data_IF_616311724652
#
_entry.id   IF_616311724652
#
_cell.length_a   1.000
_cell.length_b   1.000
_cell.length_c   1.000
_cell.angle_alpha   90.00
_cell.angle_beta   90.00
_cell.angle_gamma   90.00
#
_symmetry.space_group_name_H-M   'P 1'
#
loop_
_entity.id
_entity.type
_entity.pdbx_description
1 polymer ?
#
# COMPACT_ATOMS: atom_id res chain seq x y z
N UNK A 1 0.51 3.80 -10.36
CA UNK A 1 1.88 2.99 -9.82
C UNK A 1 0.84 2.41 -8.91
N UNK A 2 1.09 1.62 -7.68
CA UNK A 2 0.46 1.23 -6.14
C UNK A 2 1.42 1.43 -5.16
N UNK A 3 0.79 1.83 -4.41
CA UNK A 3 1.87 2.13 -2.78
C UNK A 3 2.07 0.13 -2.23
N UNK A 4 2.98 0.00 -1.32
CA UNK A 4 3.54 -0.75 -0.88
C UNK A 4 2.62 -1.95 -0.41
N UNK A 5 1.37 -1.25 0.50
CA UNK A 5 0.47 -1.37 1.57
C UNK A 5 -0.78 -0.94 1.25
N UNK A 6 -1.45 -0.73 0.32
CA UNK A 6 -3.03 -0.43 -0.47
C UNK A 6 -3.79 -0.56 0.57
N UNK A 7 -4.24 -1.95 0.51
CA UNK A 7 -5.40 -2.34 1.30
C UNK A 7 -4.83 -2.16 2.70
N UNK A 8 -4.27 -1.77 3.56
CA UNK A 8 -3.95 -0.96 5.16
C UNK A 8 -4.82 -0.70 5.65
N UNK A 9 -5.52 0.67 5.03
CA UNK A 9 -7.13 1.12 5.74
C UNK A 9 -7.75 0.42 5.49
N UNK A 10 -8.43 -0.54 4.56
CA UNK A 10 -8.97 -1.47 4.73
C UNK A 10 -8.83 -2.63 6.01
N UNK A 11 -7.85 -2.83 6.06
CA UNK A 11 -6.91 -3.89 7.00
C UNK A 11 -7.30 -3.27 8.51
N UNK A 12 -6.88 -2.05 8.62
CA UNK A 12 -6.96 -1.11 9.91
C UNK A 12 -8.84 -1.05 10.41
N UNK A 13 -9.56 -1.19 9.01
CA UNK A 13 -11.20 -0.86 9.56
C UNK A 13 -11.61 -2.17 10.19
N UNK A 14 -11.07 -3.52 9.95
CA UNK A 14 -11.54 -5.02 10.52
C UNK A 14 -10.60 -4.99 11.65
N UNK A 15 -9.39 -4.30 11.59
CA UNK A 15 -8.58 -4.66 12.77
C UNK A 15 -8.99 -4.02 13.90
N UNK A 16 -9.35 -2.68 13.49
CA UNK A 16 -9.90 -2.47 15.31
C UNK A 16 -11.18 -2.56 15.51
N UNK A 17 -11.66 -3.54 15.25
CA UNK A 17 -13.34 -4.29 15.57
C UNK A 17 -13.32 -5.91 15.61
N UNK A 18 -12.26 -5.81 16.59
CA UNK A 18 -12.64 -7.77 16.80
C UNK A 18 -13.94 -8.78 16.28
N UNK A 19 -15.27 -7.71 16.38
CA UNK A 19 -16.22 -8.18 16.18
C UNK A 19 -16.63 -8.46 14.30
N UNK A 20 -15.35 -7.77 13.86
CA UNK A 20 -15.69 -7.57 12.33
C UNK A 20 -14.45 -8.98 11.77
N UNK A 21 -13.38 -8.28 12.80
CA UNK A 21 -12.72 -10.17 11.91
C UNK A 21 -12.98 -10.80 12.23
N UNK A 22 -13.77 -11.49 13.54
CA UNK A 22 -14.27 -12.83 13.89
C UNK A 22 -15.19 -13.25 12.98
N UNK A 23 -15.97 -12.10 12.37
CA UNK A 23 -17.35 -12.34 11.67
C UNK A 23 -16.76 -12.27 10.00
N UNK A 24 -15.52 -11.84 9.60
CA UNK A 24 -15.01 -12.25 8.18
C UNK A 24 -14.52 -13.41 8.48
N UNK A 25 -13.86 -13.90 9.57
CA UNK A 25 -13.09 -14.98 9.40
C UNK A 25 -14.24 -16.35 9.67
N UNK A 26 -15.55 -16.39 10.57
CA UNK A 26 -16.32 -17.59 10.32
C UNK A 26 -17.42 -17.27 9.28
N UNK A 27 -16.79 -15.86 8.06
CA UNK A 27 -18.02 -16.11 6.84
C UNK A 27 -17.02 -16.12 5.51
N UNK A 28 -15.72 -16.78 5.67
CA UNK A 28 -14.40 -16.44 4.62
C UNK A 28 -14.91 -16.69 3.84
N UNK A 29 -15.76 -17.70 3.27
CA UNK A 29 -16.43 -18.06 1.69
C UNK A 29 -16.96 -16.93 1.42
N UNK A 30 -17.92 -16.73 2.06
CA UNK A 30 -18.80 -15.54 1.46
C UNK A 30 -18.52 -13.86 1.20
N UNK A 31 -17.23 -13.61 2.13
CA UNK A 31 -16.63 -12.43 2.28
C UNK A 31 -15.43 -12.52 1.33
N UNK A 32 -14.71 -13.38 0.94
CA UNK A 32 -13.77 -13.43 0.07
C UNK A 32 -14.04 -13.33 -1.48
N UNK A 33 -14.86 -14.13 -1.43
CA UNK A 33 -15.65 -14.46 -2.91
C UNK A 33 -16.11 -12.92 -3.26
N UNK A 34 -16.87 -11.86 -2.38
CA UNK A 34 -17.13 -11.08 -2.67
C UNK A 34 -16.39 -9.71 -2.48
N UNK A 35 -14.98 -9.71 -1.55
CA UNK A 35 -13.94 -9.39 -2.08
C UNK A 35 -13.32 -9.01 -3.37
N UNK A 36 -12.97 -10.14 -3.99
CA UNK A 36 -12.87 -10.78 -5.50
C UNK A 36 -14.00 -10.14 -6.07
N UNK A 37 -14.74 -9.69 -6.36
CA UNK A 37 -15.81 -10.01 -7.58
C UNK A 37 -16.63 -11.01 -7.89
N UNK A 38 -16.35 -11.88 -7.33
CA UNK A 38 -16.84 -13.22 -7.76
C UNK A 38 -18.18 -13.99 -7.24
N UNK A 39 -19.04 -13.69 -7.94
CA UNK A 39 -20.15 -14.61 -7.99
C UNK A 39 -20.68 -16.32 -7.34
N UNK A 40 -20.94 -16.20 -6.38
CA UNK A 40 -20.86 -17.14 -5.46
C UNK A 40 -21.78 -18.53 -6.13
N UNK A 41 -22.35 -18.64 -7.32
CA UNK A 41 -23.03 -19.19 -8.03
C UNK A 41 -21.65 -19.75 -9.25
N UNK A 42 -20.46 -19.10 -9.04
CA UNK A 42 -18.93 -19.31 -10.25
C UNK A 42 -18.70 -21.45 -9.75
N UNK A 43 -19.06 -22.03 -10.68
CA UNK A 43 -18.42 -23.39 -10.62
C UNK A 43 -17.07 -23.60 -9.88
N UNK A 44 -16.96 -24.37 -8.72
CA UNK A 44 -15.81 -24.13 -7.96
C UNK A 44 -15.45 -22.84 -7.17
N UNK A 45 -16.44 -22.01 -6.71
CA UNK A 45 -15.86 -21.18 -5.97
C UNK A 45 -15.72 -21.56 -4.54
N UNK A 46 -16.45 -22.71 -3.84
CA UNK A 46 -15.53 -22.85 -2.67
C UNK A 46 -13.94 -23.49 -2.90
N UNK A 47 -13.65 -23.91 -3.86
CA UNK A 47 -12.10 -24.48 -3.82
C UNK A 47 -11.53 -23.26 -4.28
N UNK A 48 -12.35 -22.10 -5.01
CA UNK A 48 -11.37 -20.75 -5.06
C UNK A 48 -11.01 -20.59 -3.79
N UNK A 49 -12.41 -20.15 -2.97
CA UNK A 49 -12.26 -19.67 -1.89
C UNK A 49 -10.95 -20.39 -0.91
N UNK A 50 -11.10 -21.52 -0.92
CA UNK A 50 -9.96 -22.29 0.18
C UNK A 50 -8.60 -22.51 -0.67
N UNK A 51 -8.22 -21.61 -1.36
CA UNK A 51 -7.17 -21.33 -2.34
C UNK A 51 -6.73 -20.39 -1.96
N UNK A 52 -7.55 -18.65 -1.85
CA UNK A 52 -7.42 -17.53 -1.65
C UNK A 52 -6.92 -17.70 0.36
N UNK A 53 -7.41 -18.60 0.58
CA UNK A 53 -7.27 -18.81 1.61
C UNK A 53 -5.43 -19.33 2.24
N UNK A 54 -5.48 -20.16 1.79
CA UNK A 54 -3.75 -20.71 1.50
C UNK A 54 -3.13 -19.86 0.80
N UNK A 55 -3.21 -18.88 0.21
CA UNK A 55 -2.39 -17.95 -0.32
C UNK A 55 -1.47 -16.94 1.22
N UNK A 56 -3.16 -16.32 1.84
CA UNK A 56 -2.82 -15.46 2.63
C UNK A 56 -2.88 -16.05 4.23
N UNK A 57 -3.63 -17.18 4.33
CA UNK A 57 -3.13 -17.93 5.74
C UNK A 57 -3.20 -19.16 5.89
N UNK A 58 -2.16 -19.84 5.49
CA UNK A 58 -1.71 -21.05 4.81
C UNK A 58 -2.05 -21.84 6.23
N UNK A 59 -2.13 -23.20 6.05
CA UNK A 59 -2.39 -23.73 7.61
C UNK A 59 -1.07 -24.40 8.04
N UNK A 60 -1.57 -24.11 9.71
CA UNK A 60 -0.34 -24.26 10.70
C UNK A 60 0.32 -22.64 11.54
N UNK A 61 -0.07 -21.80 10.48
CA UNK A 61 0.58 -20.18 10.46
C UNK A 61 0.24 -19.89 12.41
N UNK A 62 0.72 -20.32 12.81
CA UNK A 62 0.72 -19.15 14.26
C UNK A 62 1.18 -17.56 14.35
N UNK A 63 0.14 -17.07 13.44
CA UNK A 63 0.44 -15.75 13.21
C UNK A 63 0.23 -15.13 14.40
N UNK A 64 1.30 -13.93 14.61
CA UNK A 64 0.81 -13.06 15.99
C UNK A 64 0.35 -11.72 14.95
N UNK A 65 -0.45 -11.03 16.21
CA UNK A 65 -1.51 -10.11 15.71
C UNK A 65 -1.12 -8.93 14.38
N UNK A 66 0.26 -8.28 14.71
CA UNK A 66 0.72 -7.86 13.38
C UNK A 66 0.98 -8.59 12.03
N UNK A 67 1.37 -9.53 12.09
CA UNK A 67 1.62 -10.96 10.63
C UNK A 67 -0.33 -11.23 10.10
N UNK A 68 -1.07 -11.05 11.12
CA UNK A 68 -2.60 -11.41 10.70
C UNK A 68 -2.87 -10.04 9.91
N UNK A 69 -2.66 -8.63 10.52
CA UNK A 69 -2.93 -7.46 9.93
C UNK A 69 -2.09 -7.38 8.52
N UNK A 70 -0.66 -7.73 8.33
CA UNK A 70 -0.24 -7.55 7.03
C UNK A 70 -0.48 -8.65 6.33
N UNK A 71 -1.22 -9.96 7.03
CA UNK A 71 -1.77 -10.40 5.70
C UNK A 71 -2.97 -10.07 4.93
N UNK A 72 -3.90 -9.66 5.84
CA UNK A 72 -5.10 -9.16 5.77
C UNK A 72 -4.74 -7.81 4.63
N UNK A 73 -4.08 -7.18 5.22
CA UNK A 73 -3.15 -5.78 4.32
C UNK A 73 -2.79 -5.91 2.79
N UNK A 74 -2.22 -7.78 2.27
CA UNK A 74 -1.60 -8.47 1.42
C UNK A 74 -3.03 -8.81 0.45
N UNK A 75 -4.05 -9.08 1.29
CA UNK A 75 -5.19 -9.40 0.79
C UNK A 75 -5.86 -8.95 0.22
N UNK A 76 -6.17 -7.15 0.82
CA UNK A 76 -6.73 -6.19 0.42
C UNK A 76 -6.14 -5.42 -0.93
N UNK A 77 -4.70 -5.28 -0.55
CA UNK A 77 -4.34 -4.75 -1.60
C UNK A 77 -4.36 -5.67 -2.91
N UNK A 78 -3.95 -6.57 -3.08
CA UNK A 78 -4.52 -7.34 -4.25
C UNK A 78 -5.38 -7.59 -5.01
N UNK A 79 -6.62 -7.76 -4.14
CA UNK A 79 -7.87 -7.93 -4.75
C UNK A 79 -8.47 -6.53 -4.98
N UNK A 80 -8.39 -5.32 -4.07
CA UNK A 80 -8.72 -3.82 -4.43
C UNK A 80 -7.89 -2.92 -6.12
N UNK A 81 -6.27 -3.29 -5.76
CA UNK A 81 -5.42 -2.81 -6.69
C UNK A 81 -4.76 -3.90 -7.43
N UNK A 82 -3.91 -4.71 -7.14
CA UNK A 82 -2.39 -5.02 -7.51
C UNK A 82 -2.92 -5.68 -8.70
N UNK A 83 -3.78 -6.53 -8.27
CA UNK A 83 -4.58 -7.43 -9.66
C UNK A 83 -5.10 -6.71 -11.35
N UNK A 84 -5.46 -5.44 -10.66
CA UNK A 84 -6.55 -4.63 -11.51
C UNK A 84 -5.19 -3.63 -12.60
N UNK A 85 -3.95 -3.12 -11.10
CA UNK A 85 -3.15 -2.81 -12.29
C UNK A 85 -2.18 -3.16 -13.33
N UNK A 86 -1.51 -4.90 -12.30
CA UNK A 86 -0.64 -5.78 -12.80
C UNK A 86 -1.72 -5.80 -13.99
N UNK A 87 -2.83 -6.45 -14.28
CA UNK A 87 -3.73 -6.28 -15.79
C UNK A 87 -3.38 -5.34 -16.48
N UNK A 88 -3.94 -3.88 -16.21
CA UNK A 88 -3.99 -2.69 -17.04
C UNK A 88 -2.63 -2.30 -17.62
N UNK A 89 -1.42 -2.59 -16.50
CA UNK A 89 0.24 -2.02 -17.44
C UNK A 89 0.01 -3.27 -18.29
N UNK A 90 -0.45 -4.39 -18.33
CA UNK A 90 0.17 -5.40 -19.29
C UNK A 90 -0.96 -5.56 -20.61
N UNK A 91 -1.95 -4.89 -20.78
CA UNK A 91 -2.61 -4.55 -21.83
C UNK A 91 -2.29 -3.56 -22.35
N UNK A 92 -1.95 -2.50 -21.43
CA UNK A 92 -1.93 -1.07 -22.07
C UNK A 92 -0.43 -0.76 -22.58
N UNK A 93 0.57 -1.74 -22.09
CA UNK A 93 2.02 -1.51 -22.76
C UNK A 93 2.08 -2.27 -24.07
N UNK A 94 1.14 -2.81 -24.75
CA UNK A 94 0.47 -3.47 -25.88
C UNK A 94 0.52 -1.45 -27.19
N UNK A 95 0.03 -0.84 -26.60
CA UNK A 95 -0.33 0.40 -27.25
C UNK A 95 0.75 1.62 -27.26
N UNK A 96 1.02 1.46 -26.26
CA UNK A 96 2.00 2.95 -25.54
C UNK A 96 2.84 2.80 -25.12
N UNK A 97 4.34 3.36 -24.48
CA UNK A 97 4.50 3.40 -23.34
C UNK A 97 3.95 3.12 -21.90
N UNK A 98 4.56 2.77 -21.03
CA UNK A 98 4.23 2.72 -19.80
C UNK A 98 5.28 2.84 -18.39
N UNK A 99 5.05 3.12 -17.43
CA UNK A 99 5.87 3.58 -16.69
C UNK A 99 5.24 3.40 -15.13
N UNK A 100 5.24 1.72 -14.91
CA UNK A 100 4.47 1.80 -13.72
C UNK A 100 5.99 2.21 -12.18
N UNK A 101 5.38 2.44 -11.56
CA UNK A 101 5.77 2.63 -10.20
C UNK A 101 5.13 2.02 -8.98
N UNK A 102 6.05 1.51 -8.08
CA UNK A 102 5.61 1.12 -6.97
C UNK A 102 6.10 2.17 -5.32
N UNK A 103 5.74 2.31 -4.60
CA UNK A 103 5.78 3.60 -3.67
C UNK A 103 5.92 2.74 -2.88
N UNK A 104 7.24 2.67 -2.06
CA UNK A 104 7.38 2.13 -0.72
C UNK A 104 8.03 3.17 0.51
N UNK A 105 8.41 4.17 0.37
CA UNK A 105 8.69 4.98 0.95
C UNK A 105 7.75 4.98 2.39
N UNK A 106 8.82 4.95 3.40
CA UNK A 106 8.26 5.10 4.90
C UNK A 106 8.79 6.33 5.50
N UNK A 107 7.68 6.92 6.67
CA UNK A 107 8.31 8.11 7.19
C UNK A 107 7.19 9.44 6.17
N UNK A 108 7.21 10.59 6.76
CA UNK A 108 6.20 11.42 6.49
C UNK A 108 5.14 11.35 7.09
N UNK A 109 3.64 11.98 6.31
CA UNK A 109 2.58 12.08 7.11
C UNK A 109 1.88 10.64 6.72
N UNK A 110 1.54 9.94 6.92
CA UNK A 110 0.78 8.29 6.48
C UNK A 110 -1.12 8.72 6.44
N UNK A 111 -1.69 8.67 5.78
CA UNK A 111 -2.93 7.75 5.99
C UNK A 111 -3.10 6.93 7.13
N UNK A 112 -2.81 5.87 7.22
CA UNK A 112 -3.51 4.92 8.44
C UNK A 112 -2.84 5.20 9.67
N UNK A 113 -1.79 6.17 9.71
CA UNK A 113 -1.94 6.64 11.54
C UNK A 113 -2.81 7.84 11.78
N UNK A 114 -3.53 8.39 10.68
CA UNK A 114 -4.31 9.42 10.90
C UNK A 114 -5.89 8.65 11.00
N UNK A 115 -6.31 7.55 10.01
CA UNK A 115 -7.46 6.81 10.10
C UNK A 115 -7.23 6.12 11.60
N UNK A 116 -5.99 5.38 11.49
CA UNK A 116 -6.25 4.96 13.25
C UNK A 116 -6.85 5.67 14.89
N UNK A 117 -6.33 7.02 14.43
CA UNK A 117 -6.31 7.73 15.17
C UNK A 117 -7.77 8.54 15.35
N UNK A 118 -8.25 8.53 13.78
CA UNK A 118 -9.93 8.52 14.06
C UNK A 118 -10.42 7.72 14.57
N UNK A 119 -10.44 6.52 14.45
CA UNK A 119 -11.17 5.34 14.50
C UNK A 119 -11.13 4.82 16.25
N UNK A 120 -10.14 4.71 16.89
CA UNK A 120 -10.61 5.09 18.24
C UNK A 120 -11.57 5.89 19.11
N UNK A 121 -12.11 5.11 19.98
CA UNK A 121 -13.30 5.84 19.96
C UNK A 121 -12.74 6.56 21.60
N UNK A 122 -11.94 7.16 21.80
CA UNK A 122 -11.42 8.50 23.07
C UNK A 122 -11.53 9.80 22.12
N UNK A 123 -11.99 10.63 23.19
CA UNK A 123 -12.01 12.30 22.68
C UNK A 123 -10.56 12.23 21.88
N UNK A 124 -11.21 13.81 20.66
CA UNK A 124 -9.71 13.91 20.12
C UNK A 124 -8.64 14.40 20.71
N UNK A 125 -8.46 14.86 21.86
CA UNK A 125 -7.79 15.65 23.25
C UNK A 125 -6.73 14.77 23.78
N UNK A 126 -7.47 13.12 23.91
CA UNK A 126 -6.67 12.27 24.69
C UNK A 126 -6.00 11.84 23.69
N UNK A 127 -6.41 11.51 22.33
CA UNK A 127 -5.75 11.16 20.92
C UNK A 127 -4.69 11.53 20.75
N UNK A 128 -4.77 13.05 20.77
CA UNK A 128 -3.67 14.41 20.50
C UNK A 128 -2.51 14.23 21.58
N UNK A 129 -2.89 14.00 22.87
CA UNK A 129 -2.09 13.99 24.59
C UNK A 129 -1.57 12.40 24.35
N UNK A 130 -2.29 11.15 23.51
CA UNK A 130 -1.27 9.95 23.77
C UNK A 130 -0.19 10.08 22.20
N UNK A 131 -0.57 10.80 21.13
CA UNK A 131 0.49 10.98 20.06
C UNK A 131 1.41 11.79 20.63
N UNK A 132 1.51 12.92 20.73
CA UNK A 132 2.47 13.64 21.74
C UNK A 132 3.05 13.04 22.67
N UNK A 133 2.77 12.31 23.96
CA UNK A 133 3.60 11.57 25.39
C UNK A 133 3.95 10.24 23.94
N UNK A 134 3.20 9.52 23.67
CA UNK A 134 4.26 8.11 22.60
C UNK A 134 5.45 8.59 22.01
N UNK A 135 5.31 9.95 20.96
CA UNK A 135 6.15 10.68 20.12
C UNK A 135 7.08 10.87 20.61
N UNK A 136 7.35 11.46 22.57
CA UNK A 136 8.11 12.48 22.79
C UNK A 136 8.85 10.96 23.90
N UNK A 137 7.78 10.01 23.79
CA UNK A 137 8.42 8.71 24.84
C UNK A 137 9.39 7.93 23.78
N UNK A 138 8.90 8.20 22.71
CA UNK A 138 9.50 6.99 21.35
C UNK A 138 11.04 8.18 20.73
N UNK A 139 10.80 9.82 21.52
CA UNK A 139 12.32 10.15 21.03
C UNK A 139 12.98 10.06 22.37
N UNK A 140 12.68 9.78 23.51
CA UNK A 140 13.40 9.72 24.41
C UNK A 140 14.01 7.87 25.01
N UNK A 141 12.96 7.41 24.32
CA UNK A 141 14.37 5.59 24.15
C UNK A 141 14.37 4.96 23.30
N UNK A 142 14.50 5.50 22.05
CA UNK A 142 14.93 5.40 20.90
C UNK A 142 13.70 4.13 20.08
N UNK A 143 12.67 3.95 20.96
CA UNK A 143 11.23 3.40 20.19
C UNK A 143 10.98 3.85 18.66
N UNK A 144 10.86 3.18 17.76
CA UNK A 144 10.20 3.43 16.66
C UNK A 144 8.65 3.93 16.92
N UNK A 145 8.20 4.60 16.39
CA UNK A 145 6.72 4.96 16.48
C UNK A 145 6.31 3.73 15.68
N UNK A 146 4.75 3.69 15.56
CA UNK A 146 3.91 2.81 15.37
C UNK A 146 3.99 2.89 13.54
N UNK A 147 4.47 1.98 13.02
CA UNK A 147 4.79 1.70 11.31
C UNK A 147 3.67 0.59 10.96
N UNK A 148 2.79 1.49 10.46
CA UNK A 148 1.39 0.42 9.83
C UNK A 148 2.21 -0.17 8.68
N UNK A 149 2.74 0.87 7.92
CA UNK A 149 2.64 0.73 6.73
C UNK A 149 2.47 2.05 5.27
N UNK A 150 2.54 2.04 4.33
CA UNK A 150 2.48 2.69 3.12
C UNK A 150 1.26 2.18 2.29
N UNK A 151 0.16 3.38 3.10
CA UNK A 151 -1.40 2.74 2.84
C UNK A 151 -1.87 3.67 1.28
N UNK A 152 -2.87 3.40 1.17
CA UNK A 152 -3.43 3.93 0.42
C UNK A 152 -3.31 5.80 0.10
N UNK A 153 -3.05 6.15 -0.33
CA UNK A 153 -2.73 7.66 -0.63
C UNK A 153 -1.79 8.20 -0.33
N UNK A 154 -0.82 7.40 0.69
CA UNK A 154 0.82 7.88 0.67
C UNK A 154 1.50 8.93 -0.17
N UNK A 155 1.12 8.25 -1.30
CA UNK A 155 1.86 8.94 -2.50
C UNK A 155 1.35 10.21 -2.51
N UNK A 156 -0.12 10.64 -2.39
CA UNK A 156 -0.36 11.72 -2.79
C UNK A 156 0.05 12.90 -1.82
N UNK A 157 0.48 12.54 -0.29
CA UNK A 157 0.30 13.57 0.25
C UNK A 157 2.28 13.96 0.12
N UNK A 158 3.25 13.31 -0.87
CA UNK A 158 4.09 13.71 -1.85
C UNK A 158 3.94 14.81 -2.51
N UNK A 159 3.00 14.32 -3.54
CA UNK A 159 2.93 15.34 -4.45
C UNK A 159 1.16 17.12 -4.28
N UNK A 160 0.72 16.58 -2.91
CA UNK A 160 -0.50 17.81 -3.02
C UNK A 160 -0.23 17.80 -1.60
N UNK A 161 -0.43 19.75 -1.05
CA UNK A 161 -0.95 19.88 0.15
C UNK A 161 -2.35 19.85 0.55
N UNK A 162 -2.59 18.66 1.46
CA UNK A 162 -3.99 17.92 1.38
C UNK A 162 -4.88 18.40 2.97
N UNK A 163 -3.86 19.32 3.37
CA UNK A 163 -4.84 19.30 4.69
C UNK A 163 -3.22 19.81 5.62
N UNK A 164 -3.54 20.18 6.50
CA UNK A 164 -2.26 21.26 7.72
C UNK A 164 -2.03 19.55 8.60
N UNK A 165 -2.98 19.02 8.52
CA UNK A 165 -2.34 17.57 9.58
C UNK A 165 -1.61 16.61 8.66
N UNK A 166 -1.68 16.95 7.80
CA UNK A 166 -1.37 15.93 6.15
C UNK A 166 -0.10 16.32 5.29
N UNK A 167 0.63 17.33 5.93
CA UNK A 167 1.24 18.35 4.94
C UNK A 167 3.16 17.49 5.47
N UNK A 168 3.62 17.42 3.90
CA UNK A 168 5.25 17.75 4.15
C UNK A 168 5.67 18.81 4.71
N UNK A 169 6.39 18.04 5.87
CA UNK A 169 7.03 19.51 6.92
C UNK A 169 7.53 20.70 5.72
N UNK A 170 7.55 21.76 6.07
CA UNK A 170 7.91 22.93 5.03
C UNK A 170 9.09 23.74 5.05
N UNK A 171 9.67 22.84 6.03
CA UNK A 171 11.54 22.34 6.40
C UNK A 171 12.40 22.50 5.03
N UNK A 172 12.54 23.13 4.19
CA UNK A 172 13.37 22.94 3.05
C UNK A 172 14.45 21.58 3.25
N UNK A 173 14.95 21.77 4.27
CA UNK A 173 16.19 20.91 4.77
C UNK A 173 15.49 19.30 5.44
N UNK A 174 14.24 18.91 5.28
CA UNK A 174 13.81 17.91 6.04
C UNK A 174 13.44 16.86 4.66
N UNK A 175 13.76 15.69 5.38
CA UNK A 175 14.14 14.29 3.96
C UNK A 175 12.74 14.55 3.45
N UNK A 176 11.54 14.78 3.95
CA UNK A 176 10.04 14.73 3.28
C UNK A 176 9.94 15.57 2.59
N UNK A 177 10.83 16.95 2.43
CA UNK A 177 10.42 18.40 1.55
C UNK A 177 11.56 17.53 0.15
N UNK A 178 12.37 17.54 0.67
CA UNK A 178 13.21 16.72 -0.53
C UNK A 178 12.94 15.90 -1.34
N UNK A 179 12.35 14.75 -1.06
CA UNK A 179 11.37 13.43 -1.64
C UNK A 179 10.18 14.26 -2.15
N UNK A 180 9.38 14.94 -1.72
CA UNK A 180 8.24 15.53 -2.03
C UNK A 180 8.45 15.96 -3.58
N UNK A 181 9.74 17.01 -3.41
CA UNK A 181 9.63 17.95 -4.28
C UNK A 181 10.67 17.24 -5.27
N UNK A 182 11.53 16.08 -5.10
CA UNK A 182 11.82 14.89 -6.03
C UNK A 182 10.24 14.23 -6.69
N UNK A 183 9.60 13.95 -5.85
CA UNK A 183 8.50 13.40 -6.83
C UNK A 183 7.32 14.18 -7.75
N UNK A 184 7.10 15.36 -7.86
CA UNK A 184 6.78 16.62 -7.98
C UNK A 184 7.32 17.27 -9.89
N UNK A 185 8.96 16.98 -9.09
CA UNK A 185 9.59 16.67 -10.48
C UNK A 185 10.03 15.79 -11.53
N UNK A 186 9.30 14.61 -10.57
CA UNK A 186 9.35 13.29 -11.69
C UNK A 186 8.19 13.00 -11.96
N UNK A 187 6.66 13.89 -11.50
CA UNK A 187 5.55 13.89 -12.17
C UNK A 187 5.68 15.01 -13.40
N UNK A 188 6.31 15.96 -12.99
CA UNK A 188 6.37 17.35 -14.23
C UNK A 188 7.21 16.98 -15.29
N UNK A 189 8.41 16.00 -15.27
CA UNK A 189 9.09 15.40 -15.99
C UNK A 189 8.15 14.90 -16.81
N UNK A 190 7.30 13.72 -16.56
CA UNK A 190 6.77 12.95 -17.01
C UNK A 190 5.35 12.97 -17.79
N UNK A 191 4.66 14.25 -17.56
CA UNK A 191 4.28 15.65 -18.21
C UNK A 191 4.87 16.73 -19.53
N UNK A 192 6.14 16.66 -19.55
CA UNK A 192 6.93 17.36 -20.29
C UNK A 192 7.71 17.06 -21.30
N UNK A 193 8.42 16.20 -20.74
CA UNK A 193 9.48 14.92 -21.36
C UNK A 193 9.61 13.27 -21.12
N UNK A 194 8.75 12.42 -21.22
CA UNK A 194 8.78 11.09 -20.64
C UNK A 194 10.22 10.71 -21.13
N UNK A 195 11.60 10.76 -21.35
CA UNK A 195 12.42 10.64 -21.75
C UNK A 195 13.91 10.81 -20.98
N UNK A 196 13.92 11.90 -19.77
CA UNK A 196 14.48 12.28 -19.35
C UNK A 196 14.23 11.91 -17.84
N UNK A 197 13.13 11.45 -17.42
CA UNK A 197 12.67 10.81 -16.06
C UNK A 197 13.51 10.55 -15.22
N UNK A 198 13.86 10.98 -14.06
CA UNK A 198 14.89 10.54 -13.10
C UNK A 198 14.03 11.02 -11.74
N UNK A 199 14.72 9.86 -11.02
CA UNK A 199 13.93 10.34 -9.26
C UNK A 199 15.22 9.82 -8.42
N UNK A 200 15.53 11.10 -7.72
CA UNK A 200 16.84 10.99 -7.19
C UNK A 200 18.43 10.69 -7.95
N UNK A 201 18.22 10.96 -8.92
CA UNK A 201 19.22 10.65 -10.27
C UNK A 201 19.09 8.95 -10.69
N UNK A 202 18.45 8.49 -10.41
CA UNK A 202 18.17 6.82 -11.15
C UNK A 202 17.29 7.28 -12.24
N UNK A 203 17.56 6.67 -12.87
CA UNK A 203 16.18 6.48 -14.64
C UNK A 203 15.39 6.00 -14.32
N UNK A 204 14.27 6.60 -14.54
CA UNK A 204 12.63 5.88 -14.63
C UNK A 204 12.68 5.96 -16.27
N UNK A 205 12.99 4.13 -17.08
CA UNK A 205 12.88 4.20 -18.01
C UNK A 205 11.18 3.49 -18.51
N UNK A 206 10.58 3.53 -19.26
CA UNK A 206 9.26 2.78 -20.06
C UNK A 206 9.35 1.54 -19.99
N UNK A 207 8.53 0.49 -19.35
CA UNK A 207 8.61 -0.44 -19.56
C UNK A 207 9.30 -1.64 -21.11
N UNK A 208 10.53 -1.82 -21.01
CA UNK A 208 10.55 -2.79 -22.62
C UNK A 208 9.59 -4.05 -22.30
N UNK A 209 9.89 -4.44 -23.77
CA UNK A 209 9.19 -5.32 -24.75
C UNK A 209 9.25 -6.88 -23.61
N UNK A 210 10.06 -6.73 -22.35
CA UNK A 210 10.39 -8.23 -21.72
C UNK A 210 8.84 -8.40 -21.40
N UNK A 211 8.59 -9.77 -21.67
CA UNK A 211 7.36 -10.59 -20.80
C UNK A 211 7.43 -10.26 -19.63
N UNK A 212 8.25 -10.17 -18.79
CA UNK A 212 8.09 -9.73 -17.19
C UNK A 212 7.77 -8.29 -16.70
N UNK A 213 6.86 -8.22 -15.94
CA UNK A 213 6.53 -6.61 -15.33
C UNK A 213 7.49 -6.28 -14.52
N UNK A 214 8.22 -5.19 -14.79
CA UNK A 214 9.39 -4.29 -13.64
C UNK A 214 8.72 -3.13 -13.21
N UNK A 215 8.68 -2.79 -11.89
CA UNK A 215 8.49 -1.65 -11.05
C UNK A 215 9.79 -0.81 -10.80
N UNK A 216 9.52 0.74 -11.08
CA UNK A 216 10.20 1.50 -10.58
C UNK A 216 9.66 2.36 -9.03
N UNK A 217 11.43 1.11 -7.87
CA UNK A 217 10.59 1.42 -6.48
C UNK A 217 10.74 3.52 -6.02
N UNK A 218 9.74 3.54 -6.17
CA UNK A 218 10.05 5.25 -5.32
C UNK A 218 9.97 4.91 -4.21
N UNK A 219 11.25 5.05 -3.31
CA UNK A 219 11.71 4.58 -2.15
C UNK A 219 13.04 6.11 -2.04
N UNK A 220 13.43 5.75 -0.41
CA UNK A 220 14.84 6.81 -0.11
C UNK A 220 16.05 6.18 -1.17
N UNK A 221 15.57 4.86 -1.30
CA UNK A 221 16.47 3.80 -2.62
C UNK A 221 16.39 3.53 -3.75
N UNK A 222 16.05 4.56 -4.97
CA UNK A 222 14.92 3.88 -5.91
C UNK A 222 16.16 3.08 -6.73
N UNK A 223 15.06 2.19 -7.12
CA UNK A 223 15.90 1.47 -8.41
C UNK A 223 14.37 0.28 -9.31
N UNK A 224 14.76 0.02 -10.17
CA UNK A 224 13.80 -0.82 -10.84
C UNK A 224 13.57 -2.58 -9.90
N UNK A 225 12.94 -2.84 -9.86
CA UNK A 225 12.35 -3.94 -9.39
C UNK A 225 11.32 -5.06 -10.22
N UNK A 226 11.48 -6.35 -9.75
CA UNK A 226 10.49 -7.05 -10.68
C UNK A 226 9.30 -6.75 -9.69
N UNK A 227 7.64 -7.04 -10.15
CA UNK A 227 6.72 -6.73 -9.65
C UNK A 227 6.51 -7.45 -8.53
N UNK A 228 6.66 -6.82 -7.44
CA UNK A 228 6.38 -7.42 -5.90
C UNK A 228 5.37 -8.35 -5.58
N UNK A 229 4.27 -8.29 -6.05
CA UNK A 229 3.24 -9.05 -5.71
C UNK A 229 2.87 -10.39 -6.86
N UNK A 230 3.52 -10.94 -7.61
CA UNK A 230 3.50 -11.46 -8.87
C UNK A 230 3.65 -12.92 -7.92
N UNK A 231 3.86 -13.36 -7.60
CA UNK A 231 3.77 -14.45 -6.48
C UNK A 231 2.17 -15.07 -6.67
N UNK A 232 1.70 -14.15 -5.77
CA UNK A 232 -0.03 -14.19 -5.08
C UNK A 232 -0.29 -13.81 -6.66
N UNK A 233 -0.55 -12.48 -7.54
CA UNK A 233 -1.16 -12.09 -8.46
C UNK A 233 -0.93 -13.26 -9.81
N UNK A 234 0.15 -14.09 -9.75
CA UNK A 234 0.41 -14.69 -10.70
C UNK A 234 -0.93 -16.59 -10.28
N UNK A 235 -1.10 -16.80 -8.78
CA UNK A 235 -1.77 -17.88 -8.70
C UNK A 235 -3.71 -17.36 -8.81
N UNK A 236 -3.82 -16.06 -8.70
CA UNK A 236 -4.66 -15.51 -8.31
C UNK A 236 -5.35 -15.54 -9.69
N UNK A 237 -4.45 -15.23 -11.29
CA UNK A 237 -5.08 -14.98 -11.95
C UNK A 237 -5.32 -16.50 -12.43
N UNK A 238 -4.70 -17.56 -12.31
CA UNK A 238 -4.62 -19.28 -13.05
C UNK A 238 -6.08 -19.74 -12.13
#
# INVERSE_FOLDING_TARGET
GVNADEGLLTSLLFYNSHQKLESFERNWDNCILWTFGIPKETPNAEVLSAKIKDIYFPKDSDLTVDQKLQQFTKLFSDAQFNLHVSHSISVQRQFSPVYPYYFSRRGGPSLSVFLDMLMKRSSLAIKLLKFFATNLYNKLTGNKPMDYGVCHGDDLAMLFVVDKLFNVEKDPNSADYIFSKAMVKLWADFATDETSMTFQGVNFPALGPNKDLQYFEISDSPKLIKEPFRDRTDILKS
#
